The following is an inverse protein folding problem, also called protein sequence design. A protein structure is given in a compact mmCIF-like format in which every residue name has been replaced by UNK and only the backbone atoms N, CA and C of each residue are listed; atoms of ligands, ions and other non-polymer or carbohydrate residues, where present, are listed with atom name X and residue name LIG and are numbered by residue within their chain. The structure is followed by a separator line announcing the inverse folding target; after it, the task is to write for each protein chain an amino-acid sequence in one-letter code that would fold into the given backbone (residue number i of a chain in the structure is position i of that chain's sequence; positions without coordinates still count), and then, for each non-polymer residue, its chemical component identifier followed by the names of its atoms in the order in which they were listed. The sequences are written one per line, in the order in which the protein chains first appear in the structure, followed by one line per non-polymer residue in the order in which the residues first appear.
data_IF_976584723143
#
_entry.id   IF_976584723143
#
_cell.length_a   1.000
_cell.length_b   1.000
_cell.length_c   1.000
_cell.angle_alpha   90.00
_cell.angle_beta   90.00
_cell.angle_gamma   90.00
#
_symmetry.space_group_name_H-M   'P 1'
#
loop_
_entity.id
_entity.type
_entity.pdbx_description
1 polymer ?
#
# COMPACT_ATOMS: atom_id res chain seq x y z
N UNK A 1 17.61 -14.42 9.83
CA UNK A 1 18.63 -14.44 9.72
C UNK A 1 19.38 -13.10 8.93
N UNK A 2 19.98 -12.50 9.67
CA UNK A 2 21.00 -10.99 9.16
C UNK A 2 22.31 -11.19 8.39
N UNK A 3 22.03 -9.88 7.96
CA UNK A 3 23.58 -9.66 7.20
C UNK A 3 24.02 -8.24 7.57
N UNK A 4 25.50 -8.28 7.74
CA UNK A 4 26.14 -6.76 7.85
C UNK A 4 27.46 -6.50 7.03
N UNK A 5 27.89 -5.74 6.33
CA UNK A 5 29.10 -5.02 5.70
C UNK A 5 30.16 -4.86 6.50
N UNK A 6 31.10 -5.26 6.19
CA UNK A 6 32.59 -5.08 6.92
C UNK A 6 32.47 -3.58 6.94
N UNK A 7 33.16 -3.06 7.57
CA UNK A 7 33.83 -1.49 8.44
C UNK A 7 34.86 -1.15 6.66
N UNK A 8 35.53 -1.91 6.64
CA UNK A 8 36.26 -2.03 5.56
C UNK A 8 35.66 -1.92 4.11
N UNK A 9 34.93 -2.33 4.32
CA UNK A 9 34.18 -3.07 2.87
C UNK A 9 34.99 -3.97 1.91
N UNK A 10 35.72 -4.87 2.95
CA UNK A 10 36.28 -6.13 2.18
C UNK A 10 35.43 -7.50 2.29
N UNK A 11 34.37 -7.27 2.74
CA UNK A 11 33.44 -8.31 2.39
C UNK A 11 31.98 -8.15 3.48
N UNK A 12 31.43 -9.32 3.65
CA UNK A 12 30.34 -9.62 4.58
C UNK A 12 30.11 -10.74 5.31
N UNK A 13 29.30 -10.18 6.60
CA UNK A 13 28.80 -11.41 7.48
C UNK A 13 27.51 -11.92 7.09
N UNK A 14 27.05 -13.25 7.58
CA UNK A 14 25.37 -13.27 7.61
C UNK A 14 25.49 -14.73 8.49
N UNK A 15 24.29 -14.54 9.25
CA UNK A 15 24.16 -15.77 10.29
C UNK A 15 23.41 -16.72 9.23
N UNK A 16 24.15 -18.20 9.49
CA UNK A 16 23.43 -19.38 8.36
C UNK A 16 22.85 -20.48 9.63
N UNK A 17 21.99 -21.65 8.55
CA UNK A 17 22.07 -21.98 8.79
C UNK A 17 22.51 -23.63 7.84
N UNK A 18 23.63 -24.39 7.78
CA UNK A 18 23.67 -25.26 6.32
C UNK A 18 23.49 -26.65 6.97
N UNK A 19 23.64 -27.62 6.10
CA UNK A 19 24.04 -28.78 6.52
C UNK A 19 24.93 -29.09 7.38
N UNK A 20 26.40 -28.43 7.50
CA UNK A 20 27.39 -28.31 7.89
C UNK A 20 26.50 -28.13 9.68
N UNK A 21 26.43 -27.20 9.82
CA UNK A 21 25.44 -26.59 11.11
C UNK A 21 25.40 -25.14 11.28
N UNK A 22 24.99 -24.53 11.93
CA UNK A 22 24.27 -23.33 12.41
C UNK A 22 25.72 -22.56 13.06
N UNK A 23 26.20 -21.59 11.91
CA UNK A 23 27.05 -20.26 12.42
C UNK A 23 26.59 -18.92 11.29
N UNK A 24 28.44 -18.37 11.81
CA UNK A 24 28.46 -17.14 10.45
C UNK A 24 29.36 -17.54 9.72
N UNK A 25 28.82 -17.26 8.77
CA UNK A 25 29.44 -17.01 7.51
C UNK A 25 29.99 -15.43 7.14
N UNK A 26 31.49 -16.03 6.81
CA UNK A 26 32.69 -14.62 6.51
C UNK A 26 32.21 -15.07 4.95
N UNK A 27 32.21 -13.65 4.17
CA UNK A 27 32.29 -13.86 2.75
C UNK A 27 33.06 -12.76 2.13
N UNK A 28 34.33 -12.92 1.65
CA UNK A 28 34.72 -11.93 0.87
C UNK A 28 34.38 -11.51 -0.81
N UNK A 29 34.67 -10.17 -1.07
CA UNK A 29 34.16 -9.82 -2.23
C UNK A 29 34.76 -11.07 -3.61
N UNK A 30 35.72 -11.64 -3.29
CA UNK A 30 35.83 -12.64 -4.20
C UNK A 30 35.23 -13.66 -4.50
N UNK A 31 34.25 -14.06 -2.99
CA UNK A 31 33.63 -15.47 -3.42
C UNK A 31 33.80 -16.25 -2.43
N UNK A 32 35.32 -16.18 -2.05
CA UNK A 32 35.35 -17.00 -1.25
C UNK A 32 34.94 -17.17 0.33
N UNK A 33 34.55 -18.37 1.06
CA UNK A 33 33.59 -17.92 2.38
C UNK A 33 34.53 -19.13 3.52
N UNK A 34 34.56 -18.06 4.60
CA UNK A 34 34.60 -19.18 5.85
C UNK A 34 33.36 -18.95 6.93
N UNK A 35 33.41 -20.51 7.45
CA UNK A 35 32.42 -20.50 7.97
C UNK A 35 32.94 -20.96 9.75
N UNK A 36 32.38 -19.88 10.59
CA UNK A 36 32.62 -19.64 11.28
C UNK A 36 31.66 -20.88 12.54
N UNK A 37 31.94 -22.29 12.94
CA UNK A 37 30.86 -23.17 13.18
C UNK A 37 29.82 -22.69 14.47
N UNK A 38 29.19 -22.53 14.76
CA UNK A 38 27.97 -22.89 16.20
C UNK A 38 26.99 -23.94 16.33
N UNK A 39 28.42 -25.08 17.10
CA UNK A 39 27.78 -26.50 17.04
C UNK A 39 26.35 -26.45 18.23
N UNK A 40 26.42 -25.24 19.15
CA UNK A 40 25.40 -25.22 20.01
C UNK A 40 24.44 -24.62 20.70
N UNK A 41 24.16 -23.64 19.04
CA UNK A 41 23.14 -22.72 19.20
C UNK A 41 22.23 -21.71 17.71
N UNK A 42 21.16 -21.22 17.08
CA UNK A 42 21.54 -20.35 16.12
C UNK A 42 22.06 -19.07 16.90
N UNK A 43 22.89 -18.67 15.58
CA UNK A 43 23.05 -17.02 15.33
C UNK A 43 22.34 -16.15 14.62
N UNK A 44 21.88 -15.40 15.06
CA UNK A 44 21.27 -14.61 14.45
C UNK A 44 21.85 -13.46 14.70
N UNK A 45 21.46 -11.91 13.23
CA UNK A 45 22.09 -11.32 13.20
C UNK A 45 23.27 -9.98 13.70
N UNK A 46 23.96 -10.93 13.17
CA UNK A 46 25.54 -10.97 13.64
C UNK A 46 25.58 -9.56 12.62
N UNK A 47 26.77 -8.56 13.08
CA UNK A 47 27.33 -7.26 13.35
C UNK A 47 28.29 -7.00 13.06
N UNK A 48 29.14 -6.11 12.83
CA UNK A 48 30.59 -5.60 13.26
C UNK A 48 30.42 -4.58 13.98
N UNK A 49 31.37 -4.99 14.82
CA UNK A 49 31.72 -4.31 16.35
C UNK A 49 33.34 -4.00 16.33
N UNK A 50 33.95 -2.81 17.16
CA UNK A 50 34.96 -2.40 16.88
C UNK A 50 36.18 -4.05 17.80
N UNK A 51 34.81 -4.65 18.69
CA UNK A 51 35.82 -5.86 19.28
C UNK A 51 35.31 -7.09 18.72
N UNK A 52 34.65 -6.93 17.36
CA UNK A 52 34.68 -8.73 16.82
C UNK A 52 33.23 -8.50 16.35
N UNK A 53 32.45 -9.43 16.09
CA UNK A 53 31.77 -9.68 15.43
C UNK A 53 30.12 -10.04 16.18
N UNK A 54 29.66 -8.93 16.80
CA UNK A 54 28.54 -9.09 17.84
C UNK A 54 27.18 -10.05 17.19
N UNK A 55 26.62 -11.27 17.58
CA UNK A 55 25.34 -11.49 17.56
C UNK A 55 24.76 -12.39 18.44
N UNK A 56 23.19 -12.72 18.67
CA UNK A 56 22.46 -13.10 19.22
C UNK A 56 22.33 -14.72 19.14
N UNK A 57 22.58 -15.45 20.61
CA UNK A 57 22.14 -16.94 20.27
C UNK A 57 21.92 -17.29 21.33
N UNK A 58 21.12 -18.39 21.13
CA UNK A 58 20.33 -19.25 22.26
C UNK A 58 21.05 -20.65 22.73
N UNK A 59 22.87 -20.23 22.79
CA UNK A 59 23.24 -21.96 22.76
C UNK A 59 23.07 -21.95 24.57
N UNK A 60 22.93 -21.36 25.16
CA UNK A 60 22.88 -21.46 26.67
C UNK A 60 21.04 -21.80 26.93
N UNK A 61 20.30 -21.90 26.10
CA UNK A 61 18.87 -22.04 25.85
C UNK A 61 18.11 -20.94 26.12
N UNK A 62 18.50 -19.57 26.34
CA UNK A 62 17.96 -18.51 26.04
C UNK A 62 18.88 -17.48 25.47
N UNK A 63 18.07 -16.79 24.58
CA UNK A 63 18.79 -15.35 23.67
C UNK A 63 19.61 -14.60 24.34
N UNK A 64 20.95 -14.51 23.92
CA UNK A 64 21.59 -13.77 25.02
C UNK A 64 23.12 -12.78 23.58
N UNK A 65 23.30 -11.54 23.61
CA UNK A 65 24.74 -11.51 22.79
C UNK A 65 25.91 -12.06 23.74
N UNK A 66 26.53 -12.03 21.93
CA UNK A 66 27.42 -13.25 22.07
C UNK A 66 28.66 -11.69 21.21
N UNK A 67 30.46 -11.63 21.50
CA UNK A 67 30.81 -11.09 20.39
C UNK A 67 32.00 -12.65 20.19
N UNK A 68 32.63 -12.41 18.74
CA UNK A 68 33.37 -13.53 18.78
C UNK A 68 34.34 -12.49 17.83
N UNK A 69 35.74 -12.88 18.05
CA UNK A 69 36.93 -12.68 17.30
C UNK A 69 36.73 -13.58 16.01
N UNK A 70 36.39 -12.92 14.64
CA UNK A 70 36.79 -13.91 13.80
C UNK A 70 38.27 -14.34 13.10
N UNK A 71 39.18 -13.84 13.74
CA UNK A 71 40.77 -14.54 13.64
C UNK A 71 41.27 -15.07 14.43
N UNK A 72 40.72 -15.36 16.03
CA UNK A 72 41.07 -16.54 16.88
C UNK A 72 39.89 -17.37 17.05
N UNK A 73 38.87 -17.26 16.70
CA UNK A 73 37.66 -18.28 16.79
C UNK A 73 37.22 -17.87 18.21
N UNK A 74 37.95 -16.95 19.12
CA UNK A 74 37.46 -16.48 20.47
C UNK A 74 35.96 -16.00 20.96
N UNK A 75 34.81 -16.36 21.68
CA UNK A 75 33.58 -16.07 22.01
C UNK A 75 33.68 -15.81 23.15
N UNK A 76 32.78 -14.27 23.15
CA UNK A 76 32.40 -14.32 25.09
C UNK A 76 30.89 -13.41 25.05
N UNK A 77 30.21 -13.91 25.81
CA UNK A 77 28.94 -13.99 26.45
C UNK A 77 28.79 -12.33 26.91
N UNK A 78 28.12 -11.49 26.01
CA UNK A 78 27.98 -9.93 26.64
C UNK A 78 26.81 -9.98 27.46
N UNK A 79 25.56 -10.28 27.42
CA UNK A 79 24.60 -10.52 28.44
C UNK A 79 24.35 -11.80 29.01
N UNK A 80 23.08 -12.28 30.12
CA UNK A 80 22.84 -12.93 30.78
C UNK A 80 20.91 -12.53 31.10
N UNK A 81 20.31 -12.77 30.21
CA UNK A 81 19.09 -12.33 30.28
C UNK A 81 18.18 -13.65 30.54
N UNK A 82 16.87 -13.80 31.03
CA UNK A 82 16.24 -14.66 31.45
C UNK A 82 15.26 -15.19 30.03
N UNK A 83 14.88 -13.69 29.30
CA UNK A 83 13.82 -13.83 28.09
C UNK A 83 14.28 -13.38 27.00
N UNK A 84 15.65 -12.89 26.61
CA UNK A 84 15.93 -13.08 25.53
C UNK A 84 16.77 -11.65 24.93
N UNK A 85 17.61 -11.31 24.78
CA UNK A 85 18.47 -10.16 24.10
C UNK A 85 19.01 -10.27 22.22
N UNK A 86 18.22 -9.68 21.37
CA UNK A 86 18.60 -9.94 20.28
C UNK A 86 18.86 -8.20 19.50
N UNK A 87 18.87 -8.63 17.82
CA UNK A 87 19.48 -7.62 17.34
C UNK A 87 19.99 -6.11 18.10
N UNK A 88 21.55 -6.22 18.20
CA UNK A 88 21.99 -5.73 18.89
C UNK A 88 22.76 -4.68 17.54
N UNK A 89 23.12 -3.53 18.44
CA UNK A 89 23.69 -2.25 17.56
C UNK A 89 24.52 -2.03 18.07
N UNK A 90 25.72 -1.80 17.56
CA UNK A 90 27.18 -1.57 18.54
C UNK A 90 26.83 0.31 18.41
N UNK A 91 27.24 1.05 19.27
CA UNK A 91 27.44 2.72 19.22
C UNK A 91 29.06 3.14 18.40
N UNK A 92 29.48 4.12 18.08
CA UNK A 92 30.66 4.73 17.84
C UNK A 92 31.51 4.95 19.73
N UNK A 93 30.65 5.17 20.43
CA UNK A 93 30.94 5.26 21.67
C UNK A 93 31.45 3.97 22.72
N UNK A 94 31.06 2.67 21.70
CA UNK A 94 31.19 0.96 22.32
C UNK A 94 30.03 0.95 22.94
N UNK A 95 29.13 1.69 23.38
CA UNK A 95 27.99 0.95 24.07
C UNK A 95 27.12 -0.01 23.24
N UNK A 96 26.41 -0.89 23.62
CA UNK A 96 25.23 -1.48 22.71
C UNK A 96 23.97 -1.19 22.83
N UNK A 97 22.87 -0.65 21.98
CA UNK A 97 21.78 -1.24 22.00
C UNK A 97 21.40 -1.81 21.48
N UNK A 98 20.23 -2.99 22.37
CA UNK A 98 19.49 -3.92 21.74
C UNK A 98 18.12 -4.04 22.20
N UNK A 99 17.61 -5.27 21.75
CA UNK A 99 16.53 -5.34 21.60
C UNK A 99 15.97 -6.37 22.87
N UNK A 100 15.62 -6.55 24.14
CA UNK A 100 15.15 -7.33 25.09
C UNK A 100 14.03 -7.33 24.90
N UNK A 101 13.55 -8.76 25.09
CA UNK A 101 11.98 -9.69 25.39
C UNK A 101 11.43 -9.00 26.90
N UNK A 102 10.50 -8.92 27.57
CA UNK A 102 10.16 -9.08 29.04
C UNK A 102 8.22 -9.55 28.68
N UNK A 103 8.04 -9.23 29.87
CA UNK A 103 6.59 -9.82 30.30
C UNK A 103 5.54 -8.80 29.01
N UNK A 104 6.09 -7.35 28.88
CA UNK A 104 5.11 -6.23 28.39
C UNK A 104 5.66 -6.57 26.57
N UNK A 105 6.43 -7.12 26.40
CA UNK A 105 7.03 -7.24 24.91
C UNK A 105 8.19 -7.12 24.75
N UNK A 106 8.86 -6.85 23.21
CA UNK A 106 10.05 -6.03 23.16
C UNK A 106 10.22 -4.38 23.42
N UNK A 107 11.26 -4.16 24.03
CA UNK A 107 11.60 -2.42 24.37
C UNK A 107 13.36 -2.94 24.11
N UNK A 108 13.64 -1.72 23.84
CA UNK A 108 15.44 -1.21 23.82
C UNK A 108 16.25 -0.79 25.29
N UNK A 109 17.06 -1.71 25.20
CA UNK A 109 18.13 -1.69 26.01
C UNK A 109 19.64 -1.18 25.94
N UNK A 110 20.03 -0.76 26.89
CA UNK A 110 21.13 -0.55 26.97
C UNK A 110 22.43 -1.24 27.56
N UNK A 111 23.26 -1.43 26.71
CA UNK A 111 24.31 -2.62 27.48
C UNK A 111 26.14 -1.66 27.34
N UNK A 112 26.00 -0.92 28.56
CA UNK A 112 27.93 -0.50 28.32
C UNK A 112 28.99 -1.48 28.06
N UNK A 113 30.15 -1.06 27.57
CA UNK A 113 31.08 -1.78 27.14
C UNK A 113 31.90 -2.41 28.44
N UNK A 114 31.52 -4.55 27.81
CA UNK A 114 32.67 -4.82 28.81
C UNK A 114 32.81 -6.06 28.13
N UNK A 115 34.13 -6.68 28.41
CA UNK A 115 34.92 -7.74 28.25
C UNK A 115 33.93 -8.69 28.04
N UNK A 116 32.52 -9.06 28.63
CA UNK A 116 31.78 -10.17 29.03
C UNK A 116 32.51 -11.56 29.85
N UNK A 117 31.57 -12.60 29.87
CA UNK A 117 32.37 -13.71 30.06
C UNK A 117 32.38 -14.34 28.73
N UNK A 118 33.74 -15.22 29.12
CA UNK A 118 34.33 -15.95 28.43
C UNK A 118 33.64 -17.12 27.66
N UNK A 119 32.80 -17.89 26.72
CA UNK A 119 31.75 -18.44 26.15
C UNK A 119 32.70 -19.72 25.30
N UNK A 120 33.67 -19.66 25.04
CA UNK A 120 34.49 -20.56 24.50
C UNK A 120 35.20 -20.67 22.86
N UNK A 121 34.64 -21.09 21.92
CA UNK A 121 35.33 -20.78 20.39
C UNK A 121 34.46 -21.00 19.58
N UNK A 122 34.01 -20.81 18.28
CA UNK A 122 33.94 -21.22 17.46
C UNK A 122 35.00 -20.79 16.42
N UNK A 123 35.53 -22.13 15.62
CA UNK A 123 36.22 -22.36 15.03
C UNK A 123 36.46 -22.05 13.53
N UNK A 124 36.91 -21.16 12.92
CA UNK A 124 36.70 -21.02 11.32
C UNK A 124 37.38 -21.88 10.66
N UNK A 125 36.56 -22.67 9.40
CA UNK A 125 36.96 -23.35 8.50
C UNK A 125 36.51 -22.85 7.54
N UNK A 126 37.13 -23.15 5.99
CA UNK A 126 36.51 -23.06 4.68
C UNK A 126 35.26 -23.59 4.35
N UNK A 127 33.91 -22.34 4.26
CA UNK A 127 32.96 -23.21 3.95
C UNK A 127 33.16 -24.15 3.01
N UNK A 128 32.37 -25.36 2.84
CA UNK A 128 32.54 -26.30 2.24
C UNK A 128 32.69 -27.56 2.58
N UNK A 129 34.25 -27.36 3.05
CA UNK A 129 35.26 -28.63 3.64
C UNK A 129 34.98 -29.14 5.01
N UNK A 130 33.72 -29.10 5.09
CA UNK A 130 33.15 -30.03 6.75
C UNK A 130 32.18 -31.34 6.01
N UNK A 131 32.85 -32.02 6.76
CA UNK A 131 31.52 -33.09 6.99
C UNK A 131 30.23 -32.91 6.99
N UNK A 132 29.85 -32.87 6.62
CA UNK A 132 28.02 -32.79 6.39
C UNK A 132 27.64 -33.23 8.05
N UNK A 133 27.16 -32.47 8.67
CA UNK A 133 26.48 -33.49 9.90
C UNK A 133 25.50 -33.56 8.89
N UNK A 134 24.99 -34.82 8.75
CA UNK A 134 24.18 -35.50 7.23
C UNK A 134 22.38 -34.78 7.47
N UNK A 135 22.13 -34.96 6.27
CA UNK A 135 21.18 -34.09 5.74
C UNK A 135 20.35 -35.07 7.08
N UNK A 136 19.57 -33.87 7.90
CA UNK A 136 17.85 -33.75 8.58
C UNK A 136 17.59 -34.84 7.44
N UNK A 137 17.09 -35.97 7.81
CA UNK A 137 16.06 -36.75 7.00
C UNK A 137 15.86 -35.98 6.05
N UNK A 138 16.33 -37.07 4.41
CA UNK A 138 16.03 -36.45 3.36
C UNK A 138 14.90 -35.76 3.24
N UNK A 139 14.66 -34.72 2.79
CA UNK A 139 13.43 -33.65 3.15
C UNK A 139 12.54 -34.07 2.35
N UNK A 140 11.49 -34.06 2.75
CA UNK A 140 10.64 -35.58 1.67
C UNK A 140 10.40 -34.02 0.72
N UNK A 141 10.59 -34.92 -0.79
CA UNK A 141 10.66 -34.49 -1.53
C UNK A 141 8.70 -33.79 -1.53
N UNK A 142 8.60 -32.77 -1.03
CA UNK A 142 7.33 -32.15 -1.16
C UNK A 142 6.57 -32.31 -2.20
N UNK A 143 5.19 -33.01 -2.30
CA UNK A 143 4.47 -33.42 -3.52
C UNK A 143 3.88 -31.86 -4.28
N UNK A 144 4.69 -31.65 -5.40
CA UNK A 144 4.79 -30.06 -6.10
C UNK A 144 3.24 -30.02 -6.94
N UNK A 145 2.24 -29.84 -6.22
CA UNK A 145 1.01 -30.09 -6.62
C UNK A 145 0.83 -28.63 -7.97
N UNK A 146 -0.19 -28.60 -8.75
CA UNK A 146 0.13 -27.42 -9.41
C UNK A 146 -1.38 -26.29 -8.54
N UNK A 147 -0.58 -25.59 -8.17
CA UNK A 147 -1.11 -24.19 -7.50
C UNK A 147 -2.78 -23.85 -7.71
N UNK A 148 -3.48 -24.30 -6.58
CA UNK A 148 -4.97 -23.98 -6.62
C UNK A 148 -5.67 -22.54 -6.01
N UNK A 149 -5.70 -21.79 -6.40
CA UNK A 149 -6.12 -20.44 -5.72
C UNK A 149 -7.36 -20.58 -4.94
N UNK A 150 -8.45 -21.37 -5.79
CA UNK A 150 -9.50 -21.19 -5.04
C UNK A 150 -9.67 -21.61 -3.63
N UNK A 151 -8.49 -22.11 -3.12
CA UNK A 151 -8.94 -22.28 -1.47
C UNK A 151 -8.70 -21.17 -0.99
N UNK A 152 -8.37 -20.10 -1.32
CA UNK A 152 -7.82 -18.56 -0.82
C UNK A 152 -9.12 -17.56 -0.98
N UNK A 153 -9.81 -17.80 -2.11
CA UNK A 153 -10.62 -17.38 -2.91
C UNK A 153 -12.34 -17.35 -2.17
N UNK A 154 -12.22 -17.88 -0.89
CA UNK A 154 -13.55 -17.93 0.09
C UNK A 154 -13.59 -16.57 0.88
N UNK A 155 -14.70 -15.92 1.07
CA UNK A 155 -14.68 -14.72 1.77
C UNK A 155 -13.91 -15.15 3.93
N UNK A 156 -13.47 -14.80 3.38
CA UNK A 156 -12.65 -14.28 4.79
C UNK A 156 -13.09 -13.61 5.90
N UNK A 157 -14.15 -12.62 5.71
CA UNK A 157 -14.63 -12.29 6.65
C UNK A 157 -16.25 -11.56 5.95
N UNK A 158 -16.76 -10.86 6.44
CA UNK A 158 -17.83 -10.15 6.14
C UNK A 158 -18.46 -8.84 6.65
N UNK A 159 -18.53 -7.87 6.37
CA UNK A 159 -18.94 -6.33 6.76
C UNK A 159 -20.14 -5.77 6.05
N UNK A 160 -21.16 -5.42 7.10
CA UNK A 160 -22.51 -4.09 7.00
C UNK A 160 -21.94 -3.48 6.76
N UNK A 161 -22.72 -3.27 5.05
CA UNK A 161 -22.36 -1.88 4.38
C UNK A 161 -24.15 -1.01 4.70
N UNK A 162 -23.89 0.21 4.80
CA UNK A 162 -24.75 1.24 4.82
C UNK A 162 -25.05 2.10 3.83
N UNK A 163 -25.24 2.58 3.07
CA UNK A 163 -25.68 3.50 1.71
C UNK A 163 -26.54 4.22 1.24
N UNK A 164 -26.76 5.71 1.61
CA UNK A 164 -27.58 6.69 1.55
C UNK A 164 -27.92 6.21 0.47
N UNK A 165 -29.06 6.35 -0.52
CA UNK A 165 -29.86 5.77 -1.83
C UNK A 165 -30.67 7.08 -1.99
N UNK A 166 -31.20 7.40 -3.49
CA UNK A 166 -31.88 8.33 -3.13
C UNK A 166 -33.68 7.16 -3.16
N UNK A 167 -34.89 7.84 -2.57
CA UNK A 167 -35.55 7.46 -1.88
C UNK A 167 -35.53 6.08 -0.88
N UNK A 168 -34.69 6.44 -0.43
CA UNK A 168 -34.09 5.51 1.05
C UNK A 168 -32.99 4.98 1.75
N UNK A 169 -32.53 3.81 1.77
CA UNK A 169 -31.28 3.37 3.04
C UNK A 169 -31.17 2.08 1.96
N UNK A 170 -29.68 1.99 1.79
CA UNK A 170 -29.17 0.47 1.29
C UNK A 170 -28.62 0.02 2.32
N UNK A 171 -28.91 -1.29 2.81
CA UNK A 171 -28.06 -1.85 4.09
C UNK A 171 -27.36 -3.31 2.84
N UNK A 172 -26.02 -3.80 2.97
CA UNK A 172 -25.57 -4.56 2.42
C UNK A 172 -24.58 -5.44 3.12
N UNK A 173 -23.97 -6.16 2.59
CA UNK A 173 -22.29 -6.75 3.37
C UNK A 173 -21.19 -6.69 1.92
N UNK A 174 -20.38 -6.63 2.38
CA UNK A 174 -18.67 -6.52 1.60
C UNK A 174 -18.46 -7.60 2.00
N UNK A 175 -16.96 -8.56 1.09
CA UNK A 175 -16.07 -8.87 1.22
C UNK A 175 -15.33 -9.04 0.14
N UNK A 176 -13.80 -9.05 0.64
CA UNK A 176 -12.90 -9.14 -0.57
C UNK A 176 -11.86 -10.50 0.02
N UNK A 177 -11.23 -10.82 -0.98
CA UNK A 177 -9.90 -12.11 -0.70
C UNK A 177 -8.98 -12.34 -1.79
N UNK A 178 -8.33 -13.05 -1.46
CA UNK A 178 -6.76 -12.46 -1.97
C UNK A 178 -5.85 -14.18 -1.42
N UNK A 179 -5.30 -14.74 -3.09
CA UNK A 179 -4.34 -15.77 -3.32
C UNK A 179 -3.29 -15.59 -2.48
N UNK A 180 -2.37 -16.64 -1.71
CA UNK A 180 -1.05 -16.25 -1.09
C UNK A 180 0.14 -15.37 -2.28
N UNK A 181 -0.24 -16.09 -3.38
CA UNK A 181 0.36 -15.05 -4.61
C UNK A 181 -0.10 -14.09 -4.89
N UNK A 182 -0.85 -13.44 -4.21
CA UNK A 182 -1.24 -12.00 -5.09
C UNK A 182 -1.45 -11.99 -6.24
N UNK A 183 -2.34 -13.31 -7.15
CA UNK A 183 -2.31 -13.33 -8.54
C UNK A 183 -3.73 -13.33 -8.83
N UNK A 184 -4.37 -13.37 -7.90
CA UNK A 184 -6.46 -12.84 -7.98
C UNK A 184 -6.38 -12.34 -6.43
N UNK A 185 -7.39 -11.43 -6.81
CA UNK A 185 -7.70 -10.46 -5.50
C UNK A 185 -9.34 -10.32 -6.51
N UNK A 186 -10.12 -10.18 -5.42
CA UNK A 186 -11.89 -9.68 -5.60
C UNK A 186 -11.76 -9.27 -4.70
N UNK A 187 -12.83 -7.97 -4.68
CA UNK A 187 -13.80 -7.41 -3.69
C UNK A 187 -15.25 -7.62 -4.25
N UNK A 188 -16.21 -7.88 -3.38
CA UNK A 188 -17.65 -7.79 -3.63
C UNK A 188 -18.52 -7.26 -2.56
N UNK A 189 -19.38 -6.40 -2.76
CA UNK A 189 -20.21 -5.74 -2.42
C UNK A 189 -21.76 -6.14 -2.61
N UNK A 190 -22.35 -6.49 -1.80
CA UNK A 190 -24.28 -6.66 -2.34
C UNK A 190 -24.95 -6.03 -1.11
N UNK A 191 -26.09 -5.03 -1.89
CA UNK A 191 -26.65 -4.01 -0.75
C UNK A 191 -28.16 -4.64 -1.43
N UNK A 192 -29.32 -4.44 -0.71
CA UNK A 192 -30.54 -4.49 -0.33
C UNK A 192 -31.17 -2.75 -0.03
N UNK A 193 -31.81 -2.21 -0.64
CA UNK A 193 -32.41 -0.48 -0.62
C UNK A 193 -34.16 -1.18 0.37
N UNK A 194 -34.05 -0.44 1.00
CA UNK A 194 -35.30 0.09 1.81
C UNK A 194 -35.57 1.22 1.20
N UNK A 195 -37.41 1.27 1.68
CA UNK A 195 -38.26 2.26 1.17
C UNK A 195 -38.02 1.79 -0.48
N UNK A 196 -37.89 3.17 -0.88
CA UNK A 196 -37.87 3.10 -2.78
C UNK A 196 -36.76 3.16 -3.38
N UNK A 197 -35.63 2.47 -2.59
CA UNK A 197 -34.41 2.68 -2.80
C UNK A 197 -34.37 1.23 -3.76
N UNK A 198 -33.33 0.74 -4.77
CA UNK A 198 -33.52 -0.57 -5.51
C UNK A 198 -32.45 -0.89 -4.63
N UNK A 199 -31.93 -2.53 -5.68
CA UNK A 199 -30.99 -3.16 -5.01
C UNK A 199 -29.69 -2.47 -5.79
N UNK A 200 -28.72 -2.76 -4.50
CA UNK A 200 -27.10 -2.29 -5.49
C UNK A 200 -26.40 -3.53 -5.22
N UNK A 201 -24.88 -3.30 -6.34
CA UNK A 201 -23.74 -4.41 -5.78
C UNK A 201 -22.84 -3.59 -6.89
N UNK A 202 -21.69 -3.89 -6.24
CA UNK A 202 -20.11 -3.95 -6.80
C UNK A 202 -19.30 -5.03 -6.55
N UNK A 203 -18.40 -5.39 -7.84
CA UNK A 203 -17.65 -6.67 -7.93
C UNK A 203 -16.19 -5.92 -8.65
N UNK A 204 -15.54 -5.89 -7.82
CA UNK A 204 -14.50 -6.07 -8.70
C UNK A 204 -13.47 -6.61 -8.88
N UNK A 205 -12.77 -7.34 -9.84
CA UNK A 205 -11.87 -8.96 -9.37
C UNK A 205 -10.53 -8.40 -10.98
N UNK A 206 -9.15 -8.87 -9.94
CA UNK A 206 -8.07 -8.80 -10.77
C UNK A 206 -7.19 -9.88 -11.07
N UNK A 207 -6.77 -9.90 -11.72
CA UNK A 207 -5.64 -11.19 -11.84
C UNK A 207 -4.12 -10.53 -12.52
N UNK A 208 -3.49 -11.08 -11.41
CA UNK A 208 -1.92 -10.95 -11.90
C UNK A 208 -1.80 -12.42 -13.00
N UNK A 209 -1.04 -12.27 -13.98
CA UNK A 209 -0.08 -13.08 -15.17
C UNK A 209 0.45 -13.58 -14.67
N UNK A 210 1.66 -13.78 -14.04
CA UNK A 210 2.67 -13.32 -13.23
C UNK A 210 2.98 -12.69 -12.57
N UNK A 211 4.31 -12.83 -11.78
CA UNK A 211 5.12 -12.23 -10.87
C UNK A 211 4.81 -10.25 -10.34
N UNK A 212 5.14 -9.70 -9.62
CA UNK A 212 5.66 -8.53 -9.62
C UNK A 212 6.36 -7.65 -11.20
N UNK A 213 5.23 -6.75 -11.72
CA UNK A 213 5.82 -6.85 -12.83
C UNK A 213 5.17 -6.87 -14.16
N UNK A 214 4.27 -8.29 -13.70
CA UNK A 214 3.50 -9.01 -14.82
C UNK A 214 1.94 -8.18 -15.22
N UNK A 215 1.84 -8.39 -16.25
CA UNK A 215 0.28 -7.89 -17.08
C UNK A 215 -0.48 -8.36 -15.79
N UNK A 216 -1.97 -7.42 -15.47
CA UNK A 216 -2.82 -7.99 -15.19
C UNK A 216 -3.92 -7.78 -15.58
N UNK A 217 -5.10 -7.96 -15.53
CA UNK A 217 -6.56 -8.13 -16.31
C UNK A 217 -7.56 -7.65 -15.11
N UNK A 218 -7.88 -6.18 -15.21
CA UNK A 218 -8.94 -5.93 -13.83
C UNK A 218 -10.40 -6.06 -14.80
N UNK A 219 -11.39 -6.48 -14.17
CA UNK A 219 -12.76 -6.84 -14.40
C UNK A 219 -13.34 -5.67 -13.28
N UNK A 220 -14.21 -4.99 -13.33
CA UNK A 220 -15.01 -4.20 -12.67
C UNK A 220 -16.57 -4.46 -12.59
N UNK A 221 -17.60 -4.55 -11.96
CA UNK A 221 -19.33 -4.35 -12.11
C UNK A 221 -19.96 -3.43 -11.23
N UNK A 222 -20.17 -2.31 -11.24
CA UNK A 222 -20.98 -1.62 -10.26
C UNK A 222 -22.09 -1.06 -11.00
N UNK A 223 -23.56 -1.47 -9.95
CA UNK A 223 -24.94 -0.74 -9.77
C UNK A 223 -25.28 0.00 -9.04
N UNK A 224 -25.57 1.51 -8.68
CA UNK A 224 -25.94 1.99 -7.84
C UNK A 224 -26.71 3.57 -8.27
N UNK A 225 -26.47 4.18 -7.22
CA UNK A 225 -26.36 5.76 -7.69
C UNK A 225 -25.03 6.77 -7.77
N UNK A 226 -24.88 7.59 -8.76
CA UNK A 226 -23.88 8.40 -8.39
C UNK A 226 -23.79 8.99 -7.36
N UNK A 227 -24.69 9.52 -6.55
CA UNK A 227 -25.19 9.83 -5.07
C UNK A 227 -26.44 9.77 -4.14
N UNK A 228 -26.58 10.44 -3.24
CA UNK A 228 -28.18 10.28 -2.19
C UNK A 228 -28.77 11.34 -2.98
N UNK A 229 -29.18 12.17 -3.41
CA UNK A 229 -29.97 13.21 -3.91
C UNK A 229 -31.07 12.05 -4.69
N UNK A 230 -32.50 13.28 -4.29
CA UNK A 230 -33.08 12.42 -4.80
C UNK A 230 -33.92 12.19 -6.42
N UNK A 231 -32.99 12.96 -6.93
CA UNK A 231 -32.97 13.23 -8.45
C UNK A 231 -31.99 12.33 -9.53
N UNK A 232 -30.61 11.56 -8.43
CA UNK A 232 -29.41 11.58 -9.03
C UNK A 232 -29.82 10.08 -9.85
N UNK A 233 -29.28 9.53 -11.53
CA UNK A 233 -29.91 8.99 -12.04
C UNK A 233 -29.00 7.57 -11.25
N UNK A 234 -29.96 6.63 -11.89
CA UNK A 234 -29.03 4.82 -11.43
C UNK A 234 -28.21 5.04 -12.21
N UNK A 235 -27.10 4.46 -12.10
CA UNK A 235 -25.92 4.03 -12.99
C UNK A 235 -25.53 2.24 -13.10
N UNK A 236 -25.30 1.80 -14.23
CA UNK A 236 -24.37 0.74 -13.89
C UNK A 236 -23.14 0.86 -14.79
N UNK A 237 -21.95 0.34 -13.92
CA UNK A 237 -20.54 0.55 -14.80
C UNK A 237 -20.02 -0.88 -15.33
N UNK A 238 -19.67 -1.18 -16.20
CA UNK A 238 -18.90 -2.25 -16.54
C UNK A 238 -17.40 -2.33 -17.06
N UNK A 239 -16.28 -2.14 -16.17
CA UNK A 239 -15.50 -2.09 -16.81
C UNK A 239 -14.47 -3.32 -16.83
N UNK A 240 -13.32 -3.02 -17.92
CA UNK A 240 -12.40 -4.25 -18.63
C UNK A 240 -10.98 -3.33 -18.39
N UNK A 241 -10.30 -3.55 -18.10
CA UNK A 241 -8.87 -3.30 -18.30
C UNK A 241 -7.57 -4.37 -18.60
N UNK A 242 -6.67 -4.16 -18.86
CA UNK A 242 -5.10 -4.56 -19.58
C UNK A 242 -4.28 -3.59 -18.75
N UNK A 243 -3.24 -4.04 -17.72
CA UNK A 243 -2.53 -3.74 -17.98
C UNK A 243 -1.19 -3.89 -18.10
N UNK A 244 -0.17 -3.58 -18.72
CA UNK A 244 0.73 -4.03 -19.37
C UNK A 244 1.71 -2.93 -18.63
N UNK A 245 2.89 -3.65 -17.75
CA UNK A 245 3.69 -3.07 -17.25
C UNK A 245 4.40 -2.96 -18.51
N UNK A 246 5.44 -1.93 -18.60
CA UNK A 246 6.79 -1.35 -19.87
C UNK A 246 7.61 -1.31 -18.91
N UNK A 247 8.00 -0.97 -17.92
CA UNK A 247 9.59 -0.86 -17.14
C UNK A 247 9.00 -1.07 -15.58
N UNK A 248 9.79 -1.81 -15.38
CA UNK A 248 9.39 -2.34 -13.37
C UNK A 248 11.15 -2.26 -13.49
N UNK A 249 11.15 -1.22 -12.25
CA UNK A 249 12.63 -1.05 -11.25
C UNK A 249 11.79 -0.54 -9.94
N UNK A 250 12.40 -1.18 -9.11
CA UNK A 250 12.24 -1.04 -7.71
C UNK A 250 12.19 0.38 -7.10
N UNK A 251 12.16 1.35 -8.03
CA UNK A 251 12.00 2.74 -8.05
C UNK A 251 11.24 3.37 -9.19
N UNK A 252 10.98 2.56 -10.19
CA UNK A 252 10.53 3.17 -11.39
C UNK A 252 9.55 2.07 -12.02
N UNK A 253 7.83 2.29 -12.21
CA UNK A 253 7.22 1.89 -12.46
C UNK A 253 6.12 2.51 -13.71
N UNK A 254 6.24 2.18 -15.48
CA UNK A 254 5.48 2.70 -16.12
C UNK A 254 4.83 1.41 -16.94
N UNK A 255 3.88 2.18 -17.16
CA UNK A 255 2.43 0.87 -17.30
C UNK A 255 1.50 1.33 -19.06
N UNK A 256 1.34 0.36 -19.34
CA UNK A 256 0.16 1.11 -20.55
C UNK A 256 -0.92 0.24 -20.19
N UNK A 257 -2.02 1.09 -20.14
CA UNK A 257 -3.48 0.64 -20.26
C UNK A 257 -4.17 0.86 -20.94
N UNK A 258 -4.83 -0.62 -21.72
CA UNK A 258 -5.96 -0.56 -22.45
C UNK A 258 -6.87 -1.29 -22.11
N UNK A 259 -8.54 -0.49 -22.22
CA UNK A 259 -9.13 -1.17 -21.90
C UNK A 259 -10.62 -0.27 -22.08
N UNK A 260 -12.14 -0.82 -21.83
CA UNK A 260 -13.03 -0.51 -22.25
C UNK A 260 -13.66 -0.16 -20.88
N UNK A 261 -15.17 0.84 -20.49
CA UNK A 261 -15.89 0.93 -19.73
C UNK A 261 -17.26 1.08 -20.20
N UNK A 262 -18.10 0.84 -19.78
CA UNK A 262 -19.60 0.61 -20.24
C UNK A 262 -20.48 1.47 -19.19
N UNK A 263 -20.94 2.76 -18.80
CA UNK A 263 -21.60 3.20 -18.39
C UNK A 263 -23.08 3.55 -18.75
N UNK A 264 -24.06 2.77 -17.92
CA UNK A 264 -25.64 2.83 -18.17
C UNK A 264 -25.85 3.89 -17.07
N UNK A 265 -25.95 5.46 -17.43
CA UNK A 265 -27.26 6.06 -16.67
C UNK A 265 -28.90 5.76 -17.22
N UNK A 266 -29.28 5.10 -16.06
CA UNK A 266 -30.88 4.80 -15.95
C UNK A 266 -31.51 6.29 -15.62
N UNK A 267 -32.40 6.56 -15.74
CA UNK A 267 -33.41 7.97 -15.86
C UNK A 267 -34.57 7.26 -15.93
N UNK A 268 -36.00 7.98 -15.42
CA UNK A 268 -37.03 7.57 -16.04
C UNK A 268 -37.87 8.53 -16.92
N UNK A 269 -36.72 9.21 -17.74
CA UNK A 269 -37.03 9.25 -19.18
C UNK A 269 -36.47 9.07 -20.15
N UNK A 270 -36.81 7.52 -20.71
CA UNK A 270 -35.68 6.93 -22.21
C UNK A 270 -34.33 6.52 -21.43
N UNK A 271 -33.73 5.65 -22.01
CA UNK A 271 -32.36 4.95 -21.34
C UNK A 271 -31.69 5.60 -22.69
N UNK A 272 -31.03 6.60 -22.52
CA UNK A 272 -29.97 6.82 -22.86
C UNK A 272 -28.23 5.91 -22.77
N UNK A 273 -27.70 5.28 -23.61
CA UNK A 273 -26.67 4.73 -23.57
C UNK A 273 -25.18 4.93 -23.64
N UNK A 274 -24.55 4.95 -22.55
CA UNK A 274 -23.05 4.91 -23.08
C UNK A 274 -22.09 3.88 -22.86
N UNK A 275 -20.91 4.01 -23.92
CA UNK A 275 -19.86 3.01 -23.70
C UNK A 275 -19.10 3.66 -24.66
N UNK A 276 -17.78 3.58 -23.76
CA UNK A 276 -16.88 4.25 -23.49
C UNK A 276 -15.68 3.66 -23.85
N UNK A 277 -14.60 3.77 -25.08
CA UNK A 277 -13.36 3.10 -25.29
C UNK A 277 -12.19 3.68 -24.68
N UNK A 278 -11.29 3.34 -24.05
CA UNK A 278 -9.97 4.28 -23.21
C UNK A 278 -8.80 2.94 -23.64
N UNK A 279 -8.01 3.94 -24.18
CA UNK A 279 -6.40 3.68 -23.96
C UNK A 279 -5.83 4.52 -23.20
N UNK A 280 -4.96 4.32 -22.18
CA UNK A 280 -4.09 4.88 -21.67
C UNK A 280 -2.85 4.77 -21.47
N UNK A 281 -2.12 5.86 -21.23
CA UNK A 281 -0.53 5.53 -20.70
C UNK A 281 -0.64 5.45 -18.66
N UNK A 282 -0.20 5.18 -17.98
CA UNK A 282 0.12 5.60 -16.66
C UNK A 282 1.33 5.32 -16.44
N UNK A 283 2.30 6.12 -16.11
CA UNK A 283 3.53 6.56 -14.92
C UNK A 283 3.31 6.24 -13.65
N UNK A 284 4.27 5.77 -12.67
CA UNK A 284 4.59 5.68 -11.63
C UNK A 284 6.31 5.85 -11.17
N UNK A 285 6.38 6.96 -10.33
CA UNK A 285 8.12 6.81 -10.33
C UNK A 285 8.38 6.84 -8.55
N UNK A 286 9.36 6.42 -7.74
CA UNK A 286 9.48 6.87 -6.15
C UNK A 286 10.59 7.01 -6.25
N UNK A 287 11.33 8.00 -5.41
CA UNK A 287 12.59 8.96 -5.21
C UNK A 287 12.70 9.37 -3.64
N UNK A 288 13.49 9.19 -2.81
CA UNK A 288 13.89 9.46 -1.50
C UNK A 288 15.16 9.18 -0.98
N UNK A 289 15.31 10.05 0.12
CA UNK A 289 16.28 9.68 0.92
C UNK A 289 16.05 8.95 2.11
N UNK A 290 16.78 9.22 3.25
CA UNK A 290 16.46 8.66 4.81
C UNK A 290 15.55 8.91 4.87
N UNK A 291 15.12 10.29 4.99
CA UNK A 291 13.90 11.65 5.73
C UNK A 291 12.86 11.77 5.01
N UNK A 292 12.92 11.31 3.89
CA UNK A 292 11.53 11.74 3.17
C UNK A 292 11.32 10.77 1.53
N UNK A 293 10.24 10.85 1.03
CA UNK A 293 10.19 10.13 0.01
C UNK A 293 9.06 10.76 -0.81
N UNK A 294 9.12 10.93 -2.16
CA UNK A 294 8.38 11.61 -2.85
C UNK A 294 8.01 10.19 -3.93
N UNK A 295 6.27 9.80 -4.06
CA UNK A 295 5.69 9.61 -5.23
C UNK A 295 5.25 9.88 -6.01
N UNK A 296 5.90 9.62 -7.31
CA UNK A 296 4.46 10.82 -8.33
C UNK A 296 3.73 9.65 -9.39
N UNK A 297 3.09 9.90 -9.52
CA UNK A 297 2.19 9.42 -10.91
C UNK A 297 1.49 10.10 -11.59
N UNK A 298 1.36 9.62 -12.65
CA UNK A 298 0.85 10.75 -14.39
C UNK A 298 -0.01 9.39 -15.13
N UNK A 299 -1.00 9.76 -14.90
CA UNK A 299 -1.73 9.01 -15.77
C UNK A 299 -2.31 10.15 -17.00
N UNK A 300 -2.40 9.33 -18.29
CA UNK A 300 -2.98 9.89 -19.60
C UNK A 300 -3.68 9.12 -20.16
N UNK A 301 -5.34 9.64 -20.49
CA UNK A 301 -6.19 8.81 -21.20
C UNK A 301 -7.10 9.64 -22.11
N UNK A 302 -7.44 8.67 -22.86
CA UNK A 302 -8.70 9.37 -24.01
C UNK A 302 -9.58 8.08 -24.53
N UNK A 303 -10.04 8.34 -25.13
CA UNK A 303 -11.35 7.37 -26.13
C UNK A 303 -12.36 7.88 -27.01
N UNK A 304 -13.58 7.17 -27.30
CA UNK A 304 -14.56 7.53 -27.52
C UNK A 304 -15.34 7.09 -26.59
N UNK A 305 -16.44 8.11 -26.30
CA UNK A 305 -17.82 7.97 -25.46
C UNK A 305 -18.85 7.65 -26.25
N UNK A 306 -19.54 6.72 -26.24
CA UNK A 306 -21.38 7.11 -27.35
C UNK A 306 -21.92 7.57 -26.60
N UNK A 307 -22.47 8.85 -26.36
CA UNK A 307 -23.23 9.31 -25.31
C UNK A 307 -23.87 10.73 -26.54
N UNK A 308 -25.71 10.28 -26.72
CA UNK A 308 -25.98 11.09 -27.83
C UNK A 308 -25.21 11.04 -28.99
N UNK A 309 -24.58 10.22 -29.13
CA UNK A 309 -23.35 10.35 -31.02
C UNK A 309 -22.43 9.85 -30.21
N UNK A 310 -21.07 10.47 -31.27
CA UNK A 310 -20.40 10.02 -30.87
C UNK A 310 -18.87 10.91 -30.37
N UNK A 311 -18.72 10.92 -28.98
CA UNK A 311 -17.98 11.83 -28.56
C UNK A 311 -16.16 11.41 -28.21
N UNK A 312 -15.35 12.25 -28.50
CA UNK A 312 -13.88 11.72 -28.57
C UNK A 312 -13.72 13.17 -27.28
N UNK A 313 -12.70 11.98 -26.34
CA UNK A 313 -12.40 13.24 -25.17
C UNK A 313 -10.61 12.88 -24.86
N UNK A 314 -10.03 13.23 -24.24
CA UNK A 314 -8.61 13.23 -23.51
C UNK A 314 -8.61 13.91 -22.16
N UNK A 315 -8.13 13.06 -21.40
CA UNK A 315 -7.94 13.66 -20.29
C UNK A 315 -6.50 13.16 -19.31
N UNK A 316 -6.09 13.83 -17.99
CA UNK A 316 -4.92 13.67 -17.81
C UNK A 316 -4.92 14.10 -15.80
N UNK A 317 -4.38 13.35 -15.10
CA UNK A 317 -4.07 13.72 -13.54
C UNK A 317 -2.13 13.37 -13.56
N UNK A 318 -2.14 14.18 -12.55
CA UNK A 318 -0.98 14.14 -11.95
C UNK A 318 -0.99 14.40 -10.89
N UNK A 319 -0.15 13.03 -10.11
CA UNK A 319 0.07 13.38 -8.77
C UNK A 319 1.38 12.84 -8.03
N UNK A 320 1.36 13.84 -7.28
CA UNK A 320 3.07 13.90 -5.88
C UNK A 320 2.42 13.98 -4.69
N UNK A 321 3.02 12.86 -3.96
CA UNK A 321 3.09 12.55 -2.29
C UNK A 321 3.79 12.67 -1.84
N UNK A 322 4.48 13.76 -1.40
CA UNK A 322 5.69 14.32 -0.57
C UNK A 322 5.70 13.54 1.06
N UNK A 323 5.91 12.23 1.63
CA UNK A 323 6.27 12.02 2.56
C UNK A 323 7.01 12.27 3.66
N UNK A 324 7.01 13.24 4.49
CA UNK A 324 8.22 13.70 5.53
C UNK A 324 8.11 12.88 6.67
N UNK A 325 9.44 13.00 7.79
CA UNK A 325 9.08 12.64 8.82
C UNK A 325 8.00 12.51 10.45
N UNK A 326 7.68 12.32 10.77
CA UNK A 326 6.34 12.16 11.86
C UNK A 326 5.22 12.13 11.53
N UNK A 327 5.23 11.02 10.12
CA UNK A 327 3.66 10.76 9.81
C UNK A 327 2.87 11.85 8.90
N UNK A 328 3.68 12.57 8.74
CA UNK A 328 3.72 13.99 7.65
C UNK A 328 3.42 14.16 6.42
N UNK A 329 2.42 14.50 5.78
CA UNK A 329 2.40 13.88 4.27
C UNK A 329 1.95 15.20 3.14
N UNK A 330 2.03 15.63 2.49
CA UNK A 330 1.81 16.66 1.39
C UNK A 330 1.82 16.03 0.03
N UNK A 331 0.51 16.31 -0.06
CA UNK A 331 0.11 15.61 -1.35
C UNK A 331 -0.83 16.70 -2.42
N UNK A 332 -0.26 16.89 -3.70
CA UNK A 332 -0.57 17.63 -4.75
C UNK A 332 -1.22 16.53 -6.13
N UNK A 333 -2.32 17.20 -6.15
CA UNK A 333 -3.13 16.93 -7.47
C UNK A 333 -3.47 17.46 -8.39
N UNK A 334 -3.26 17.37 -9.73
CA UNK A 334 -3.44 18.06 -10.75
C UNK A 334 -4.16 17.44 -11.74
N UNK A 335 -5.26 17.86 -12.41
CA UNK A 335 -6.53 17.04 -13.44
C UNK A 335 -6.65 18.09 -14.01
N UNK A 336 -7.43 17.35 -15.33
CA UNK A 336 -8.16 17.38 -16.14
C UNK A 336 -8.75 17.62 -18.12
N UNK A 337 -9.69 17.31 -18.68
CA UNK A 337 -9.94 16.58 -19.44
C UNK A 337 -10.80 17.72 -20.26
N UNK A 338 -10.72 17.20 -21.31
CA UNK A 338 -11.23 17.78 -23.14
C UNK A 338 -12.01 16.79 -23.59
N UNK A 339 -13.55 16.99 -24.29
CA UNK A 339 -13.76 16.72 -24.96
C UNK A 339 -14.64 17.64 -26.37
N UNK A 340 -15.58 16.81 -27.16
CA UNK A 340 -15.61 17.29 -28.63
C UNK A 340 -17.22 17.76 -28.05
N UNK A 341 -17.89 17.82 -26.84
CA UNK A 341 -19.15 17.88 -26.58
C UNK A 341 -19.44 18.76 -25.63
N UNK A 342 -20.18 19.51 -25.46
CA UNK A 342 -20.36 20.99 -24.65
C UNK A 342 -21.00 20.39 -23.18
N UNK A 343 -20.92 19.97 -22.11
CA UNK A 343 -21.42 19.89 -20.95
C UNK A 343 -21.11 18.16 -20.75
N UNK A 344 -19.91 17.71 -21.24
CA UNK A 344 -19.71 16.51 -21.02
C UNK A 344 -18.57 16.34 -19.79
N UNK A 345 -18.23 17.20 -19.18
CA UNK A 345 -17.34 16.73 -17.90
C UNK A 345 -18.14 17.81 -16.40
N UNK A 346 -17.89 16.93 -15.55
CA UNK A 346 -19.10 17.64 -14.33
C UNK A 346 -17.56 18.24 -13.46
N UNK A 347 -18.16 19.36 -12.49
CA UNK A 347 -17.09 19.92 -11.46
C UNK A 347 -17.91 20.22 -9.80
N UNK A 348 -17.45 18.89 -8.83
CA UNK A 348 -18.69 19.05 -8.00
C UNK A 348 -18.51 18.05 -6.72
N UNK A 349 -18.72 18.12 -5.89
CA UNK A 349 -18.83 17.17 -4.78
C UNK A 349 -17.84 16.35 -4.29
N UNK A 350 -17.95 15.15 -3.95
CA UNK A 350 -16.84 13.98 -3.45
C UNK A 350 -15.88 13.56 -4.91
N UNK A 351 -16.64 13.86 -5.57
CA UNK A 351 -16.58 12.43 -7.27
C UNK A 351 -16.94 11.11 -7.14
N UNK A 352 -17.74 11.08 -8.08
CA UNK A 352 -18.36 9.31 -7.87
C UNK A 352 -17.44 8.46 -8.72
N UNK A 353 -16.20 8.84 -9.16
CA UNK A 353 -14.80 8.12 -9.56
C UNK A 353 -15.55 7.65 -11.29
N UNK A 354 -16.58 8.65 -11.62
CA UNK A 354 -16.51 8.24 -13.16
C UNK A 354 -15.54 9.69 -13.72
N UNK A 355 -15.00 9.04 -14.82
CA UNK A 355 -14.18 9.67 -15.47
C UNK A 355 -14.74 11.25 -15.86
N UNK A 356 -15.93 11.44 -15.74
CA UNK A 356 -16.67 12.50 -16.16
C UNK A 356 -16.40 13.76 -15.38
N UNK A 357 -16.39 12.98 -14.16
CA UNK A 357 -16.59 13.91 -12.60
C UNK A 357 -15.66 13.98 -11.95
N UNK A 358 -15.09 15.67 -11.73
CA UNK A 358 -14.28 16.00 -10.74
C UNK A 358 -14.55 16.46 -9.86
N UNK A 359 -13.81 16.28 -8.55
CA UNK A 359 -14.15 16.12 -6.87
C UNK A 359 -13.76 17.58 -7.13
N UNK A 360 -14.81 19.11 -6.64
CA UNK A 360 -14.68 19.72 -5.77
C UNK A 360 -15.47 19.55 -4.45
N UNK A 361 -14.57 19.21 -3.46
CA UNK A 361 -15.80 18.71 -1.75
C UNK A 361 -16.51 19.92 -1.61
N UNK A 362 -16.24 21.19 -1.20
CA UNK A 362 -17.11 21.90 -0.81
C UNK A 362 -18.01 22.97 -1.27
N UNK A 363 -18.48 22.04 -2.65
CA UNK A 363 -19.30 22.26 -3.57
C UNK A 363 -20.65 21.70 -3.76
N UNK A 364 -22.09 21.42 -4.26
CA UNK A 364 -22.59 20.40 -4.61
C UNK A 364 -22.22 19.51 -5.76
N UNK A 365 -22.81 18.54 -5.58
CA UNK A 365 -22.54 17.44 -6.72
C UNK A 365 -22.99 18.28 -8.21
N UNK A 366 -22.39 17.98 -9.36
CA UNK A 366 -22.48 18.51 -10.84
C UNK A 366 -23.01 20.04 -10.29
N UNK A 367 -22.02 20.79 -9.89
CA UNK A 367 -22.19 22.28 -9.25
C UNK A 367 -22.15 23.16 -10.79
N UNK A 368 -20.94 22.76 -11.67
CA UNK A 368 -20.61 23.28 -13.15
C UNK A 368 -20.26 22.37 -14.08
N UNK A 369 -20.74 22.06 -15.27
CA UNK A 369 -20.48 21.51 -16.43
C UNK A 369 -19.77 22.36 -17.18
N UNK A 370 -19.09 21.22 -18.63
CA UNK A 370 -18.18 21.94 -19.55
C UNK A 370 -17.57 20.94 -20.58
N UNK A 371 -16.96 21.28 -21.26
CA UNK A 371 -16.67 20.15 -22.71
C UNK A 371 -15.16 20.69 -21.76
N UNK A 372 -14.59 21.52 -21.20
CA UNK A 372 -12.94 21.13 -20.34
C UNK A 372 -13.27 21.71 -19.18
N UNK A 373 -12.64 20.57 -18.46
CA UNK A 373 -12.33 20.87 -17.21
C UNK A 373 -10.79 20.88 -16.96
N UNK A 374 -10.63 21.49 -15.68
CA UNK A 374 -9.59 21.51 -15.06
C UNK A 374 -9.40 21.49 -13.15
N UNK A 375 -8.80 21.04 -12.38
CA UNK A 375 -9.21 20.89 -11.18
C UNK A 375 -7.69 20.58 -10.47
N UNK A 376 -7.50 21.27 -9.36
CA UNK A 376 -6.30 20.95 -8.79
C UNK A 376 -6.50 21.09 -6.63
N UNK A 377 -5.70 19.75 -6.53
CA UNK A 377 -5.76 20.04 -4.71
C UNK A 377 -4.63 19.27 -4.04
N UNK A 378 -4.39 20.52 -2.97
CA UNK A 378 -3.45 20.63 -2.29
C UNK A 378 -3.79 19.72 -0.64
N UNK A 379 -3.37 19.14 -0.41
CA UNK A 379 -3.42 18.09 1.12
C UNK A 379 -2.34 18.49 1.73
N UNK A 380 -2.18 18.62 2.87
CA UNK A 380 -1.54 18.16 4.28
C UNK A 380 -1.94 17.48 5.27
N UNK A 381 -1.35 15.82 5.24
CA UNK A 381 -1.95 15.27 6.10
C UNK A 381 -1.01 14.89 7.23
N UNK A 382 -1.66 14.57 8.24
CA UNK A 382 -0.87 14.18 9.83
C UNK A 382 -1.70 13.17 10.40
N UNK A 383 -0.79 12.20 10.56
CA UNK A 383 -0.95 10.96 11.20
C UNK A 383 -1.54 11.75 12.67
N UNK A 384 -2.50 11.39 12.90
CA UNK A 384 -2.82 11.57 14.97
C UNK A 384 -2.34 10.17 15.68
N UNK A 385 -2.78 9.27 15.25
CA UNK A 385 -2.80 8.14 15.66
C UNK A 385 -2.88 6.42 15.07
N UNK A 386 -1.75 5.74 15.70
CA UNK A 386 -1.42 4.44 14.96
C UNK A 386 -2.00 3.51 16.15
N UNK A 387 -2.65 2.58 15.95
CA UNK A 387 -3.69 1.86 17.01
C UNK A 387 -3.69 0.28 16.91
N UNK A 388 -2.84 -0.17 15.52
CA UNK A 388 -2.75 -1.57 15.40
C UNK A 388 -3.01 -2.82 16.53
N UNK A 389 -3.92 -2.04 16.73
CA UNK A 389 -4.93 -3.36 17.58
C UNK A 389 -6.36 -3.38 16.49
N UNK A 390 -6.77 -4.78 16.31
CA UNK A 390 -7.79 -5.53 15.65
C UNK A 390 -7.74 -5.21 14.72
N UNK A 391 -8.92 -4.41 14.23
CA UNK A 391 -9.09 -3.85 12.44
C UNK A 391 -8.70 -2.17 12.39
N UNK A 392 -8.64 -1.90 13.81
CA UNK A 392 -8.11 -0.64 13.49
C UNK A 392 -6.67 -0.09 13.69
N UNK A 393 -6.14 0.41 11.97
CA UNK A 393 -4.77 0.97 11.79
C UNK A 393 -4.24 2.18 11.85
N UNK A 394 -5.08 3.53 11.66
CA UNK A 394 -4.40 4.76 11.72
C UNK A 394 -5.81 5.42 11.56
N UNK A 395 -5.49 6.72 12.57
CA UNK A 395 -6.24 8.24 11.78
C UNK A 395 -5.28 9.26 11.49
N UNK A 396 -5.44 10.02 10.51
CA UNK A 396 -5.26 10.73 9.81
C UNK A 396 -5.69 12.18 10.13
N UNK A 397 -5.52 13.24 10.16
CA UNK A 397 -6.34 14.20 9.82
C UNK A 397 -5.57 14.97 8.78
N UNK A 398 -6.41 15.83 7.71
CA UNK A 398 -6.14 16.04 6.44
C UNK A 398 -6.45 17.38 6.23
N UNK A 399 -5.49 18.30 6.00
CA UNK A 399 -6.46 20.02 5.77
C UNK A 399 -5.84 19.69 4.04
N UNK A 400 -6.98 20.34 3.36
CA UNK A 400 -7.14 20.31 1.78
C UNK A 400 -7.94 21.79 1.69
N UNK A 401 -6.87 22.27 0.88
CA UNK A 401 -7.40 23.57 -0.42
C UNK A 401 -7.52 23.34 -1.57
N UNK A 402 -8.59 23.25 -2.28
CA UNK A 402 -8.57 22.90 -3.81
C UNK A 402 -9.28 24.04 -4.88
N UNK A 403 -8.76 23.96 -6.00
CA UNK A 403 -9.15 24.92 -6.80
C UNK A 403 -10.15 24.44 -8.32
N UNK A 404 -11.00 24.67 -8.99
CA UNK A 404 -11.54 24.11 -10.28
C UNK A 404 -12.33 24.75 -11.15
N UNK A 405 -11.97 24.45 -12.22
CA UNK A 405 -13.50 25.17 -13.25
C UNK A 405 -14.02 24.22 -14.36
N UNK A 406 -14.98 24.22 -14.99
CA UNK A 406 -16.04 23.54 -15.69
C UNK A 406 -16.54 24.58 -16.27
N UNK A 407 -15.86 24.72 -18.02
CA UNK A 407 -16.45 25.77 -19.05
C UNK A 407 -16.49 25.08 -20.44
N UNK A 408 -17.55 25.88 -21.50
CA UNK A 408 -17.64 25.51 -22.78
C UNK A 408 -16.51 26.50 -23.70
N UNK A 409 -17.39 27.70 -24.11
CA UNK A 409 -16.79 28.43 -25.04
C UNK A 409 -15.93 29.81 -24.06
N UNK A 410 -16.34 30.32 -23.16
CA UNK A 410 -16.08 31.33 -22.34
C UNK A 410 -14.67 31.09 -21.21
N UNK A 411 -14.20 31.89 -21.36
CA UNK A 411 -13.15 31.82 -20.25
C UNK A 411 -13.68 31.21 -18.60
N UNK A 412 -12.89 30.54 -18.41
CA UNK A 412 -12.97 29.39 -17.23
C UNK A 412 -13.35 29.96 -15.76
N UNK A 413 -14.52 30.04 -15.14
CA UNK A 413 -14.46 30.59 -14.05
C UNK A 413 -14.17 29.35 -12.44
N UNK A 414 -13.33 29.86 -12.42
CA UNK A 414 -12.76 29.00 -10.91
C UNK A 414 -13.27 29.20 -9.56
N UNK A 415 -13.51 28.63 -9.20
CA UNK A 415 -13.94 28.26 -7.97
C UNK A 415 -12.99 27.01 -7.07
N UNK A 416 -12.95 27.34 -5.81
CA UNK A 416 -12.25 27.29 -4.44
C UNK A 416 -12.64 26.66 -3.49
N UNK A 417 -11.81 26.05 -2.69
CA UNK A 417 -12.65 25.42 -1.22
C UNK A 417 -11.36 24.92 -0.74
N UNK A 418 -11.90 25.40 0.65
CA UNK A 418 -10.79 24.32 1.65
C UNK A 418 -11.18 24.04 2.74
N UNK A 419 -10.88 23.03 3.14
CA UNK A 419 -11.47 21.92 4.47
C UNK A 419 -10.43 21.13 5.58
N UNK A 420 -11.23 20.70 5.94
CA UNK A 420 -10.72 19.39 6.85
C UNK A 420 -11.08 18.07 7.29
N UNK A 421 -10.67 17.11 6.96
CA UNK A 421 -11.19 15.89 7.28
C UNK A 421 -10.32 14.67 8.09
N UNK A 422 -11.02 13.97 8.77
CA UNK A 422 -10.46 12.86 9.82
C UNK A 422 -10.51 11.85 8.87
N UNK A 423 -9.20 11.45 8.32
CA UNK A 423 -9.21 9.91 7.76
C UNK A 423 -9.27 8.35 8.39
N UNK A 424 -9.96 7.94 9.06
CA UNK A 424 -9.88 6.90 9.68
C UNK A 424 -9.59 5.58 9.08
N UNK A 425 -8.24 4.91 8.96
CA UNK A 425 -8.38 3.18 8.34
C UNK A 425 -8.14 2.34 9.12
N UNK A 426 -8.83 1.16 8.28
CA UNK A 426 -8.93 0.10 8.91
C UNK A 426 -8.20 -1.39 8.17
N UNK A 427 -7.64 -1.90 8.78
CA UNK A 427 -7.26 -3.52 7.95
C UNK A 427 -8.00 -4.62 8.29
N UNK A 428 -8.52 -5.36 7.44
CA UNK A 428 -9.15 -6.58 7.48
C UNK A 428 -8.06 -7.67 6.85
N UNK A 429 -8.36 -9.05 8.08
CA UNK A 429 -7.87 -9.89 7.53
C UNK A 429 -6.42 -9.37 7.24
N UNK A 430 -5.74 -8.12 8.04
CA UNK A 430 -4.22 -8.43 7.79
C UNK A 430 -3.75 -7.88 6.25
N UNK A 431 -5.04 -7.64 5.39
CA UNK A 431 -4.32 -7.70 3.66
C UNK A 431 -5.23 -6.23 3.44
N UNK A 432 -6.91 -6.43 4.07
CA UNK A 432 -7.79 -4.96 2.91
C UNK A 432 -7.99 -4.38 3.91
N UNK A 433 -7.41 -3.02 3.16
CA UNK A 433 -8.02 -1.69 3.78
C UNK A 433 -9.14 -1.00 3.52
N UNK A 434 -9.75 -0.70 4.57
CA UNK A 434 -10.94 0.21 4.14
C UNK A 434 -10.59 1.53 5.12
N UNK A 435 -11.71 2.68 4.57
CA UNK A 435 -11.04 3.70 4.94
C UNK A 435 -12.74 4.74 5.23
N UNK A 436 -12.61 5.17 6.74
CA UNK A 436 -13.64 6.46 6.50
C UNK A 436 -13.39 7.72 6.40
N UNK A 437 -13.68 8.75 5.85
CA UNK A 437 -13.47 10.25 5.74
C UNK A 437 -14.93 10.86 5.94
N UNK A 438 -14.37 12.10 7.77
CA UNK A 438 -15.68 12.59 7.50
C UNK A 438 -14.64 13.63 7.49
N UNK A 439 -15.65 14.82 6.45
CA UNK A 439 -15.04 15.95 6.34
C UNK A 439 -16.10 16.93 6.15
N UNK A 440 -15.19 18.40 6.51
CA UNK A 440 -16.04 19.89 6.58
C UNK A 440 -15.58 20.16 5.64
N UNK A 441 -16.09 20.76 4.59
CA UNK A 441 -15.50 21.94 3.61
C UNK A 441 -16.55 23.16 3.43
N UNK A 442 -15.47 24.30 2.86
CA UNK A 442 -15.81 25.76 2.79
C UNK A 442 -15.72 26.13 1.12
N UNK A 443 -16.91 26.97 0.71
CA UNK A 443 -16.45 27.14 -0.56
C UNK A 443 -16.42 28.89 -0.52
N UNK A 444 -15.45 29.42 -1.31
CA UNK A 444 -14.22 30.27 -1.14
C UNK A 444 -15.03 31.64 -1.90
N UNK A 445 -16.24 31.30 -3.25
CA UNK A 445 -16.39 32.40 -3.81
C UNK A 445 -17.75 32.88 -3.62
N UNK A 446 -18.07 32.24 -3.17
CA UNK A 446 -19.51 33.24 -2.52
C UNK A 446 -19.49 33.83 -0.70
N UNK A 447 -19.51 34.84 -0.04
CA UNK A 447 -20.05 34.85 1.37
C UNK A 447 -20.79 33.90 1.76
N UNK A 448 -22.30 34.04 1.21
CA UNK A 448 -23.39 33.33 1.80
C UNK A 448 -22.93 31.60 1.78
N UNK A 449 -22.41 31.25 1.10
CA UNK A 449 -22.02 29.61 0.88
C UNK A 449 -21.85 28.98 2.23
N UNK A 450 -22.92 28.14 2.38
CA UNK A 450 -22.64 27.26 3.73
C UNK A 450 -21.29 26.34 3.80
N UNK A 451 -21.16 25.74 5.17
CA UNK A 451 -20.40 24.40 5.29
C UNK A 451 -21.18 23.69 5.34
N UNK A 452 -20.11 22.63 4.25
CA UNK A 452 -21.12 21.55 4.08
C UNK A 452 -20.18 20.17 4.68
N UNK A 453 -20.74 19.25 5.02
CA UNK A 453 -20.11 18.36 5.84
C UNK A 453 -20.73 16.95 4.84
N UNK A 454 -19.32 16.51 4.77
CA UNK A 454 -19.60 14.78 3.84
C UNK A 454 -18.89 13.68 4.66
N UNK A 455 -19.44 12.41 4.76
CA UNK A 455 -19.08 10.93 5.05
C UNK A 455 -18.40 10.53 3.76
N UNK A 456 -17.77 9.86 3.41
CA UNK A 456 -16.98 9.05 2.66
C UNK A 456 -17.03 7.59 3.10
N UNK A 457 -17.31 6.43 2.63
CA UNK A 457 -16.68 4.88 2.84
C UNK A 457 -16.06 4.06 1.97
N UNK A 458 -15.19 3.52 2.01
CA UNK A 458 -14.69 2.52 0.87
C UNK A 458 -13.65 1.57 0.97
N UNK A 459 -13.37 0.31 0.55
CA UNK A 459 -12.43 -0.56 0.27
C UNK A 459 -11.30 0.48 -0.05
N UNK A 460 -10.06 0.52 0.08
CA UNK A 460 -8.78 0.66 -1.15
C UNK A 460 -7.95 -1.01 -1.30
N UNK A 461 -8.03 -0.92 -2.67
CA UNK A 461 -7.49 -2.21 -3.36
C UNK A 461 -6.22 -1.76 -4.59
#
# INVERSE_FOLDING_TARGET
SGLDWSPTGAGLIAGVWTPEGGGILLIDLSGESWHLFGNEGVCLSPTWSEDGILFSSDRDGVYNLYTLDPVTGELWQLTNTLTGAFEAAPSPSGEIIYRGYHGGGYDLYRLEPSPGRRAGSMPLRLAGQGRALGPGEGQPELSAAPYQPWRWMMPPFWWPTLVAAPGGTQVGLSTAASDPLYRQHYALSWRVGFGDAPIGYSVQYVRSFGPEGSPTLGLALNDGYSSAEEDAPRERDVRVDLEIPLVVDPLVRQSLLVGGRCLWEITDSESERSSLFLGGLASSSLTGGRSWRLEQSTGLYGGKAVVDGDVFFGAGEGSWVLDLPKGCDLALRVGGALADREDFFSLGGLGSGDMRDYALRAYPEDFASGDKVLRASLEWRQLLWEIHRGIWDRVTLVFFAEAGAAWNQEEPSWKRSLGVELVIRQVWYNQFASQWRVGLGRALDNEDDPWRVYLGTGFAF
#
